data_IF_775910189867
#
_entry.id   IF_775910189867
#
_cell.length_a   1.000
_cell.length_b   1.000
_cell.length_c   1.000
_cell.angle_alpha   90.00
_cell.angle_beta   90.00
_cell.angle_gamma   90.00
#
_symmetry.space_group_name_H-M   'P 1'
#
loop_
_entity.id
_entity.type
_entity.pdbx_description
1 polymer ?
#
# COMPACT_ATOMS: atom_id res chain seq x y z
N UNK A 1 -27.72 -21.21 -24.22
CA UNK A 1 -26.98 -21.07 -23.97
C UNK A 1 -26.97 -19.52 -22.42
N UNK A 2 -27.58 -20.13 -21.48
CA UNK A 2 -27.48 -19.29 -20.06
C UNK A 2 -26.51 -18.24 -19.93
N UNK A 3 -26.52 -17.04 -20.50
CA UNK A 3 -25.11 -16.03 -19.92
C UNK A 3 -25.09 -16.24 -18.49
N UNK A 4 -23.66 -17.19 -17.93
CA UNK A 4 -23.47 -17.54 -16.26
C UNK A 4 -23.83 -16.30 -15.59
N UNK A 5 -24.02 -16.29 -14.60
CA UNK A 5 -24.13 -15.01 -13.69
C UNK A 5 -23.35 -14.47 -13.10
N UNK A 6 -22.48 -13.44 -13.88
CA UNK A 6 -21.14 -12.90 -13.48
C UNK A 6 -21.07 -12.20 -11.69
N UNK A 7 -22.21 -12.62 -11.39
CA UNK A 7 -22.57 -11.64 -9.80
C UNK A 7 -22.30 -12.86 -8.83
N UNK A 8 -21.62 -12.32 -7.47
CA UNK A 8 -21.78 -13.46 -6.60
C UNK A 8 -22.63 -13.34 -5.76
N UNK A 9 -23.26 -14.44 -5.30
CA UNK A 9 -24.14 -14.45 -4.45
C UNK A 9 -23.61 -14.98 -2.81
N UNK A 10 -24.87 -13.96 -1.98
CA UNK A 10 -24.06 -14.31 -0.61
C UNK A 10 -23.87 -15.78 -0.19
N UNK A 11 -24.33 -17.07 -0.56
CA UNK A 11 -24.02 -18.11 -0.06
C UNK A 11 -22.28 -18.96 -0.52
N UNK A 12 -22.24 -18.14 -1.93
CA UNK A 12 -20.49 -18.10 -2.69
C UNK A 12 -19.91 -17.86 -1.61
N UNK A 13 -19.88 -16.00 -1.25
CA UNK A 13 -18.93 -15.52 -0.89
C UNK A 13 -18.58 -16.01 0.75
N UNK A 14 -19.46 -16.60 1.35
CA UNK A 14 -19.60 -17.32 2.39
C UNK A 14 -18.69 -19.02 2.36
N UNK A 15 -18.83 -19.77 1.11
CA UNK A 15 -18.37 -21.05 0.79
C UNK A 15 -16.59 -20.57 0.93
N UNK A 16 -16.26 -19.47 -0.24
CA UNK A 16 -14.86 -19.27 0.17
C UNK A 16 -14.28 -18.91 0.80
N UNK A 17 -14.77 -17.95 1.93
CA UNK A 17 -14.11 -17.70 3.19
C UNK A 17 -13.83 -19.15 4.18
N UNK A 18 -14.92 -19.79 3.75
CA UNK A 18 -14.90 -20.72 4.73
C UNK A 18 -13.59 -22.06 4.62
N UNK A 19 -13.74 -22.14 2.80
CA UNK A 19 -12.46 -22.25 2.44
C UNK A 19 -10.67 -21.73 2.86
N UNK A 20 -11.11 -20.92 3.12
CA UNK A 20 -9.82 -19.72 3.78
C UNK A 20 -9.52 -20.54 5.72
N UNK A 21 -10.78 -20.73 6.10
CA UNK A 21 -10.59 -20.63 7.61
C UNK A 21 -11.65 -19.68 8.33
N UNK A 22 -12.20 -18.71 7.52
CA UNK A 22 -13.03 -17.75 7.75
C UNK A 22 -14.25 -18.85 7.93
N UNK A 23 -15.34 -18.08 9.46
CA UNK A 23 -16.37 -18.78 9.37
C UNK A 23 -17.48 -17.54 9.92
N UNK A 24 -17.86 -16.26 8.88
CA UNK A 24 -18.62 -15.21 9.45
C UNK A 24 -19.96 -15.63 9.32
N UNK A 25 -20.51 -15.21 10.05
CA UNK A 25 -21.92 -15.59 10.54
C UNK A 25 -22.78 -14.50 9.84
N UNK A 26 -23.64 -14.88 9.14
CA UNK A 26 -24.49 -13.17 8.50
C UNK A 26 -26.33 -13.57 8.43
N UNK A 27 -26.99 -12.76 8.48
CA UNK A 27 -28.08 -12.57 8.42
C UNK A 27 -28.67 -12.04 7.26
N UNK A 28 -29.84 -12.81 7.08
CA UNK A 28 -30.59 -12.60 5.15
C UNK A 28 -30.59 -13.62 4.57
N UNK A 29 -31.28 -13.50 3.03
CA UNK A 29 -31.65 -14.53 2.35
C UNK A 29 -29.94 -14.91 1.60
N UNK A 30 -30.11 -15.82 1.64
CA UNK A 30 -28.25 -16.15 1.19
C UNK A 30 -28.21 -16.77 -0.12
N UNK A 31 -29.36 -16.16 -1.20
CA UNK A 31 -29.19 -16.60 -2.28
C UNK A 31 -29.09 -15.42 -3.69
N UNK A 32 -29.47 -14.22 -2.43
CA UNK A 32 -29.32 -12.66 -2.89
C UNK A 32 -27.81 -12.69 -3.30
N UNK A 33 -27.45 -11.57 -4.31
CA UNK A 33 -26.22 -10.80 -5.14
C UNK A 33 -25.53 -10.52 -3.59
N UNK A 34 -24.30 -10.19 -3.20
CA UNK A 34 -23.63 -9.01 -2.57
C UNK A 34 -23.52 -8.21 -3.03
N UNK A 35 -23.01 -7.14 -2.80
CA UNK A 35 -22.57 -5.91 -2.89
C UNK A 35 -21.42 -5.87 -2.27
N UNK A 36 -20.18 -4.67 -2.91
CA UNK A 36 -18.81 -4.16 -2.51
C UNK A 36 -19.16 -4.04 -0.82
N UNK A 37 -19.96 -3.32 -0.48
CA UNK A 37 -19.81 -2.73 0.93
C UNK A 37 -20.36 -3.94 2.17
N UNK A 38 -21.38 -4.80 1.65
CA UNK A 38 -21.71 -6.00 2.50
C UNK A 38 -20.66 -6.71 2.20
N UNK A 39 -20.04 -7.38 1.35
CA UNK A 39 -18.82 -8.11 1.18
C UNK A 39 -17.99 -7.73 2.78
N UNK A 40 -17.50 -6.24 2.24
CA UNK A 40 -16.38 -5.62 3.53
C UNK A 40 -16.81 -6.04 4.85
N UNK A 41 -17.99 -5.59 5.08
CA UNK A 41 -18.63 -6.23 6.39
C UNK A 41 -18.52 -7.19 7.16
N UNK A 42 -18.87 -8.01 6.38
CA UNK A 42 -18.92 -9.73 6.80
C UNK A 42 -17.32 -10.12 6.79
N UNK A 43 -16.67 -10.24 5.56
CA UNK A 43 -14.86 -10.13 5.71
C UNK A 43 -14.38 -9.63 6.85
N UNK A 44 -14.12 -8.62 7.33
CA UNK A 44 -13.61 -7.66 8.06
C UNK A 44 -13.98 -8.03 9.85
N UNK A 45 -15.55 -8.63 9.59
CA UNK A 45 -16.22 -9.09 10.97
C UNK A 45 -15.02 -10.31 10.93
N UNK A 46 -15.01 -11.17 10.51
CA UNK A 46 -14.63 -12.43 10.14
C UNK A 46 -13.37 -12.85 10.43
N UNK A 47 -12.48 -11.68 10.16
CA UNK A 47 -11.04 -11.52 10.41
C UNK A 47 -10.30 -11.45 12.12
N UNK A 48 -9.55 -12.18 11.88
CA UNK A 48 -8.65 -12.42 13.37
C UNK A 48 -8.29 -10.52 13.51
N UNK A 49 -7.98 -10.12 14.98
CA UNK A 49 -6.47 -9.39 14.73
C UNK A 49 -5.37 -9.78 14.03
N UNK A 50 -5.03 -8.74 12.89
CA UNK A 50 -4.26 -8.71 12.06
C UNK A 50 -3.38 -7.41 12.23
N UNK A 51 -2.22 -7.41 12.06
CA UNK A 51 -1.51 -6.32 12.21
C UNK A 51 -1.75 -5.20 10.26
N UNK A 52 -2.53 -4.15 10.71
CA UNK A 52 -2.47 -3.50 9.47
C UNK A 52 -1.02 -3.22 8.80
N UNK A 53 -0.07 -3.11 9.39
CA UNK A 53 1.02 -2.39 9.27
C UNK A 53 1.12 -0.77 9.05
N UNK A 54 -0.11 -0.45 10.00
CA UNK A 54 -0.39 1.69 9.90
C UNK A 54 -0.56 1.85 11.16
N UNK A 55 0.46 2.40 11.42
CA UNK A 55 0.21 2.86 13.04
C UNK A 55 -1.45 3.98 12.74
N UNK A 56 -2.60 3.91 13.45
CA UNK A 56 -3.49 4.92 13.62
C UNK A 56 -4.59 4.68 12.23
N UNK A 57 -5.78 3.96 12.83
CA UNK A 57 -7.18 4.09 11.54
C UNK A 57 -7.31 4.91 10.74
N UNK A 58 -6.42 5.53 9.56
CA UNK A 58 -6.51 6.36 8.53
C UNK A 58 -7.20 6.06 7.52
N UNK A 59 -8.52 6.59 7.55
CA UNK A 59 -10.15 5.92 6.13
C UNK A 59 -9.44 5.83 4.81
N UNK A 60 -9.84 4.86 4.26
CA UNK A 60 -9.47 4.99 3.18
C UNK A 60 -9.45 5.85 1.89
N UNK A 61 -8.76 6.35 0.97
CA UNK A 61 -9.03 7.21 0.27
C UNK A 61 -9.88 7.38 -0.60
N UNK A 62 -11.23 6.90 -0.67
CA UNK A 62 -12.17 6.71 -1.55
C UNK A 62 -13.23 7.83 -1.19
N UNK A 63 -13.21 8.82 -2.50
CA UNK A 63 -14.20 9.86 -2.69
C UNK A 63 -15.69 9.24 -2.21
N UNK A 64 -16.51 8.24 -2.47
CA UNK A 64 -17.22 7.76 -2.23
C UNK A 64 -17.64 7.03 -1.33
N UNK A 65 -17.37 6.99 -0.12
CA UNK A 65 -17.27 6.43 1.22
C UNK A 65 -17.88 7.15 1.97
N UNK A 66 -18.21 7.97 2.07
CA UNK A 66 -19.72 8.85 2.23
C UNK A 66 -21.02 8.82 1.76
N UNK A 67 -20.85 7.72 1.12
CA UNK A 67 -22.23 6.92 0.57
C UNK A 67 -22.59 6.15 1.54
N UNK A 68 -21.56 5.33 1.93
CA UNK A 68 -21.99 4.78 3.01
C UNK A 68 -22.30 4.74 4.21
N UNK A 69 -22.67 3.57 5.02
CA UNK A 69 -22.72 3.89 6.48
C UNK A 69 -21.65 3.74 7.23
N UNK A 70 -21.76 4.10 8.69
CA UNK A 70 -20.31 4.16 9.12
C UNK A 70 -20.13 3.17 9.71
N UNK A 71 -20.91 1.64 9.56
CA UNK A 71 -20.29 0.47 9.88
C UNK A 71 -19.70 -0.55 8.44
N UNK A 72 -20.23 0.17 7.19
CA UNK A 72 -19.41 0.04 5.80
C UNK A 72 -18.09 0.82 5.85
N UNK A 73 -18.18 1.87 5.99
CA UNK A 73 -16.82 2.78 6.27
C UNK A 73 -15.38 2.58 6.80
N UNK A 74 -16.16 1.79 8.00
CA UNK A 74 -15.01 1.24 8.98
C UNK A 74 -14.38 0.16 8.24
N UNK A 75 -15.01 -1.12 8.14
CA UNK A 75 -14.94 -2.07 7.57
C UNK A 75 -14.25 -2.04 6.10
N UNK A 76 -14.78 -1.02 5.58
CA UNK A 76 -14.22 -0.59 3.98
C UNK A 76 -12.72 -0.26 3.96
N UNK A 77 -12.33 0.97 5.19
CA UNK A 77 -11.20 1.54 5.45
C UNK A 77 -10.09 -0.03 6.15
N UNK A 78 -10.75 -0.50 6.68
CA UNK A 78 -10.34 -1.57 7.13
C UNK A 78 -9.19 -2.72 6.66
N UNK A 79 -10.17 -3.00 5.57
CA UNK A 79 -9.53 -4.41 4.23
C UNK A 79 -8.81 -3.08 3.51
N UNK A 80 -8.73 -2.15 3.31
CA UNK A 80 -8.20 -1.27 2.58
C UNK A 80 -6.53 -1.56 3.47
N UNK A 81 -6.39 -1.14 4.65
CA UNK A 81 -5.47 -0.93 5.25
C UNK A 81 -4.83 -2.31 5.22
N UNK A 82 -5.42 -3.43 5.39
CA UNK A 82 -4.76 -4.75 4.62
C UNK A 82 -4.40 -4.95 3.39
N UNK A 83 -4.89 -4.28 2.57
CA UNK A 83 -4.34 -4.41 1.20
C UNK A 83 -5.71 -5.59 0.42
N UNK A 84 -6.40 -5.41 1.24
CA UNK A 84 -7.47 -6.81 0.42
C UNK A 84 -8.35 -6.00 -0.17
N UNK A 85 -9.11 -5.20 -0.22
CA UNK A 85 -10.49 -4.10 -0.58
C UNK A 85 -9.41 -3.16 -1.37
N UNK A 86 -9.64 -2.96 -2.50
CA UNK A 86 -9.01 -2.23 -3.29
C UNK A 86 -10.05 -1.63 -4.26
N UNK A 87 -10.41 -0.20 -4.44
CA UNK A 87 -11.04 0.73 -5.03
C UNK A 87 -10.19 1.10 -6.28
N UNK A 88 -10.86 1.54 -7.21
CA UNK A 88 -10.55 1.81 -8.94
C UNK A 88 -9.19 2.83 -8.92
N UNK A 89 -8.86 3.15 -10.00
CA UNK A 89 -8.17 4.24 -10.57
C UNK A 89 -9.05 5.73 -10.06
N UNK A 90 -10.07 5.86 -10.32
CA UNK A 90 -10.43 7.24 -9.90
C UNK A 90 -11.14 7.47 -8.29
N UNK A 91 -10.23 6.85 -7.33
CA UNK A 91 -10.40 6.82 -6.04
C UNK A 91 -11.95 6.10 -5.57
N UNK A 92 -12.38 5.35 -5.86
CA UNK A 92 -13.90 5.23 -5.77
C UNK A 92 -13.84 3.65 -5.60
N UNK A 93 -14.42 3.42 -3.88
CA UNK A 93 -14.57 2.16 -3.51
C UNK A 93 -15.95 1.03 -4.07
N UNK A 94 -17.08 2.23 -5.46
CA UNK A 94 -18.10 1.23 -5.39
C UNK A 94 -19.00 0.53 -4.74
N UNK A 95 -19.39 0.63 -3.66
CA UNK A 95 -19.57 0.28 -2.49
C UNK A 95 -21.27 -0.47 -2.62
N UNK A 96 -22.18 0.13 -3.52
CA UNK A 96 -23.21 -0.33 -3.93
C UNK A 96 -22.95 -1.45 -5.15
N UNK A 97 -22.05 -1.58 -5.43
CA UNK A 97 -21.52 -2.46 -6.27
C UNK A 97 -21.84 -4.10 -6.81
N UNK A 98 -22.36 -4.64 -7.31
CA UNK A 98 -22.42 -5.92 -6.93
C UNK A 98 -21.25 -6.94 -7.39
N UNK A 99 -21.02 -8.02 -6.34
CA UNK A 99 -19.44 -8.42 -6.44
C UNK A 99 -19.29 -9.14 -7.56
N UNK A 100 -18.40 -9.69 -8.21
CA UNK A 100 -18.17 -10.64 -9.29
C UNK A 100 -17.13 -11.75 -8.82
N UNK A 101 -16.78 -12.90 -9.49
CA UNK A 101 -16.63 -13.96 -9.09
C UNK A 101 -14.95 -13.47 -9.59
N UNK A 102 -14.36 -12.92 -10.65
CA UNK A 102 -13.46 -12.21 -10.69
C UNK A 102 -12.84 -11.54 -9.76
N UNK A 103 -13.20 -10.39 -8.82
CA UNK A 103 -13.25 -9.53 -7.59
C UNK A 103 -13.27 -10.59 -6.03
N UNK A 104 -13.93 -11.45 -5.65
CA UNK A 104 -13.90 -12.33 -5.04
C UNK A 104 -12.52 -13.19 -4.98
N UNK A 105 -12.29 -13.82 -6.27
CA UNK A 105 -10.82 -14.09 -6.38
C UNK A 105 -9.99 -13.52 -5.86
N UNK A 106 -9.76 -12.40 -6.44
CA UNK A 106 -8.91 -11.72 -5.81
C UNK A 106 -8.77 -10.91 -3.96
N UNK A 107 -9.89 -11.18 -3.62
CA UNK A 107 -10.50 -10.87 -1.95
C UNK A 107 -9.89 -11.97 -1.27
N UNK A 108 -10.51 -13.38 -1.62
CA UNK A 108 -9.72 -14.59 -0.98
C UNK A 108 -8.43 -14.77 -0.85
N UNK A 109 -7.48 -14.61 -2.31
CA UNK A 109 -6.32 -14.44 -2.65
C UNK A 109 -5.52 -13.80 -1.75
N UNK A 110 -5.75 -12.06 -1.30
CA UNK A 110 -5.08 -11.12 -0.75
C UNK A 110 -5.77 -11.53 0.96
N UNK A 111 -6.89 -12.05 1.12
CA UNK A 111 -7.25 -12.39 2.50
C UNK A 111 -6.60 -13.76 3.20
N UNK A 112 -6.17 -14.96 2.15
CA UNK A 112 -5.00 -15.58 2.38
C UNK A 112 -3.83 -15.22 2.71
N UNK A 113 -3.08 -14.87 1.84
CA UNK A 113 -1.97 -14.40 2.03
C UNK A 113 -1.78 -13.11 3.07
N UNK A 114 -2.85 -12.27 3.45
CA UNK A 114 -2.57 -11.94 5.14
C UNK A 114 -3.03 -12.69 6.53
N UNK A 115 -3.82 -13.59 6.01
CA UNK A 115 -4.12 -14.68 7.29
C UNK A 115 -2.51 -15.24 7.49
N UNK A 116 -1.85 -15.65 6.21
CA UNK A 116 -0.56 -16.37 6.19
C UNK A 116 0.67 -15.68 6.47
N UNK A 117 0.72 -14.12 6.63
CA UNK A 117 1.16 -13.35 6.94
C UNK A 117 1.12 -12.95 8.59
N UNK A 118 0.15 -13.22 8.97
CA UNK A 118 -0.34 -13.08 10.66
C UNK A 118 1.10 -13.47 11.22
N UNK A 119 1.69 -12.26 12.09
CA UNK A 119 2.89 -12.96 12.85
C UNK A 119 2.05 -13.66 14.56
N UNK A 120 2.16 -15.10 13.73
CA UNK A 120 2.88 -15.86 15.04
C UNK A 120 3.78 -15.86 15.31
N UNK A 121 3.79 -15.05 17.33
CA UNK A 121 4.76 -14.99 17.51
C UNK A 121 5.62 -16.19 17.67
N UNK A 122 6.97 -16.18 17.41
CA UNK A 122 7.48 -18.05 17.49
C UNK A 122 9.13 -17.67 17.98
N UNK A 123 9.36 -18.09 19.52
CA UNK A 123 10.70 -17.62 20.24
C UNK A 123 11.10 -18.68 19.19
N UNK A 124 11.73 -18.51 18.37
CA UNK A 124 12.82 -19.40 17.51
C UNK A 124 13.40 -19.01 16.35
N UNK A 125 14.65 -19.14 16.02
CA UNK A 125 15.53 -18.99 15.35
C UNK A 125 14.72 -18.29 13.74
N UNK A 126 15.25 -17.17 13.00
CA UNK A 126 14.60 -16.60 11.75
C UNK A 126 15.12 -17.56 10.46
N UNK A 127 14.22 -17.80 9.88
CA UNK A 127 13.99 -18.82 8.90
C UNK A 127 13.33 -18.29 7.70
N UNK A 128 14.29 -17.26 6.62
CA UNK A 128 14.73 -16.64 5.44
C UNK A 128 13.32 -15.93 5.50
N UNK A 129 13.30 -15.03 4.44
CA UNK A 129 12.63 -14.03 3.93
C UNK A 129 12.30 -14.68 2.09
N UNK A 130 10.94 -14.50 1.58
CA UNK A 130 10.94 -14.24 0.24
C UNK A 130 11.83 -12.96 -0.69
N UNK A 131 12.47 -12.96 -1.73
CA UNK A 131 13.17 -12.08 -2.27
C UNK A 131 12.47 -10.90 -2.07
N UNK A 132 12.85 -9.70 -1.52
CA UNK A 132 12.45 -7.86 -1.95
C UNK A 132 13.45 -7.68 -3.14
N UNK A 133 12.69 -6.99 -4.19
CA UNK A 133 13.40 -6.39 -4.82
C UNK A 133 14.95 -6.49 -4.64
N UNK A 134 16.05 -6.41 -5.65
CA UNK A 134 17.12 -6.09 -5.30
C UNK A 134 17.03 -4.24 -5.85
N UNK A 135 16.87 -3.75 -4.57
CA UNK A 135 17.01 -2.37 -4.94
C UNK A 135 18.18 -1.76 -3.77
N UNK A 136 19.05 -0.60 -4.43
CA UNK A 136 19.88 -0.41 -3.48
C UNK A 136 19.36 1.27 -3.59
N UNK A 137 19.43 1.38 -2.07
CA UNK A 137 19.43 2.64 -1.89
C UNK A 137 20.79 4.01 -1.76
N UNK A 138 20.74 4.73 -2.27
CA UNK A 138 21.89 5.59 -2.56
C UNK A 138 21.33 7.37 -1.69
N UNK A 139 22.26 7.29 -0.66
CA UNK A 139 22.70 8.91 -0.18
C UNK A 139 22.98 9.92 -0.96
N UNK A 140 24.09 8.82 -1.57
CA UNK A 140 25.54 9.80 -2.48
C UNK A 140 24.93 9.80 -4.21
N UNK A 141 24.64 11.70 -4.09
CA UNK A 141 24.03 11.48 -5.60
C UNK A 141 25.77 11.52 -6.40
N UNK A 142 26.58 11.94 -5.97
CA UNK A 142 27.99 12.36 -6.40
C UNK A 142 28.20 10.87 -7.69
N UNK A 143 27.90 9.84 -7.08
CA UNK A 143 28.02 8.47 -7.82
C UNK A 143 26.86 7.68 -8.39
N UNK A 144 25.79 8.45 -8.97
CA UNK A 144 24.66 8.06 -9.94
C UNK A 144 25.25 8.45 -11.31
N UNK A 145 24.30 8.06 -12.18
CA UNK A 145 24.46 8.14 -13.37
C UNK A 145 24.62 10.02 -13.94
N UNK A 146 25.08 10.49 -15.12
CA UNK A 146 25.26 11.85 -14.79
C UNK A 146 23.37 12.13 -14.87
N UNK A 147 22.85 11.56 -15.68
CA UNK A 147 21.18 11.82 -16.23
C UNK A 147 20.29 12.14 -14.96
N UNK A 148 20.89 10.85 -13.99
CA UNK A 148 20.49 10.76 -12.92
C UNK A 148 20.59 12.01 -11.76
N UNK A 149 21.25 11.83 -11.96
CA UNK A 149 21.86 13.51 -11.42
C UNK A 149 21.36 15.03 -11.81
N UNK A 150 21.25 15.23 -12.91
CA UNK A 150 20.30 16.11 -13.07
C UNK A 150 19.63 16.57 -12.94
N UNK A 151 19.08 15.05 -12.74
CA UNK A 151 17.38 15.21 -12.77
C UNK A 151 17.28 15.19 -11.09
N UNK A 152 18.31 14.62 -10.23
CA UNK A 152 17.65 15.13 -8.67
C UNK A 152 18.29 16.63 -8.83
N UNK A 153 18.89 17.13 -8.92
CA UNK A 153 19.49 18.83 -9.31
C UNK A 153 17.92 19.00 -9.53
N UNK A 154 17.36 18.90 -10.72
CA UNK A 154 16.37 19.67 -10.85
C UNK A 154 14.72 19.96 -10.11
N UNK A 155 14.65 18.79 -9.13
CA UNK A 155 13.78 18.25 -8.13
C UNK A 155 14.37 18.72 -6.77
N UNK A 156 15.41 19.01 -6.40
CA UNK A 156 16.17 19.11 -5.21
C UNK A 156 15.08 19.96 -3.99
N UNK A 157 14.85 21.46 -4.48
CA UNK A 157 14.12 22.26 -4.15
C UNK A 157 12.39 22.20 -3.71
N UNK A 158 12.20 20.69 -4.31
CA UNK A 158 10.69 20.61 -4.70
C UNK A 158 10.36 19.23 -3.84
N UNK A 159 9.64 18.85 -2.81
CA UNK A 159 9.17 17.89 -2.11
C UNK A 159 8.62 16.86 -2.76
N UNK A 160 8.92 15.81 -3.19
CA UNK A 160 7.91 14.44 -3.74
C UNK A 160 8.88 13.58 -4.56
N UNK A 161 8.28 12.57 -5.46
CA UNK A 161 9.28 12.02 -6.01
C UNK A 161 9.02 11.51 -7.27
N UNK A 162 10.02 11.50 -7.99
CA UNK A 162 10.11 11.20 -9.62
C UNK A 162 10.81 10.07 -10.06
N UNK A 163 10.51 9.31 -10.95
CA UNK A 163 11.12 8.54 -11.77
C UNK A 163 11.79 9.29 -12.76
N UNK A 164 13.32 7.89 -13.10
CA UNK A 164 13.99 8.30 -14.56
C UNK A 164 14.55 6.96 -14.60
N UNK A 165 14.57 6.69 -15.71
CA UNK A 165 15.41 5.44 -16.66
C UNK A 165 17.17 5.90 -17.04
N UNK A 166 17.69 5.24 -16.55
CA UNK A 166 19.50 5.31 -16.75
C UNK A 166 20.17 4.19 -16.86
N UNK A 167 20.26 3.46 -18.60
CA UNK A 167 21.33 2.30 -18.49
C UNK A 167 20.22 1.36 -18.31
N UNK A 168 20.43 0.26 -17.79
CA UNK A 168 19.59 -0.98 -17.39
C UNK A 168 18.64 -0.89 -16.10
N UNK A 169 18.94 0.35 -15.45
CA UNK A 169 18.34 0.53 -14.34
C UNK A 169 17.31 1.80 -14.42
N UNK A 170 16.27 1.59 -12.94
CA UNK A 170 15.22 2.89 -13.08
C UNK A 170 15.48 3.42 -11.63
N UNK A 171 15.32 4.84 -12.04
CA UNK A 171 16.08 4.87 -10.76
C UNK A 171 14.46 5.64 -9.89
N UNK A 172 14.27 6.02 -8.31
CA UNK A 172 13.30 6.35 -7.69
C UNK A 172 13.76 7.04 -6.81
N UNK A 173 14.02 8.95 -7.46
CA UNK A 173 14.65 9.93 -7.01
C UNK A 173 13.57 10.36 -5.62
N UNK A 174 13.84 10.22 -4.57
CA UNK A 174 13.04 11.11 -3.18
C UNK A 174 13.43 12.71 -2.92
N UNK A 175 12.78 13.38 -2.39
CA UNK A 175 13.30 15.12 -2.09
C UNK A 175 12.06 15.40 -1.53
N UNK A 176 12.78 15.34 -0.04
CA UNK A 176 12.32 16.63 0.97
C UNK A 176 11.56 18.25 0.54
N UNK A 177 12.45 18.00 -0.54
CA UNK A 177 12.23 20.08 -0.73
C UNK A 177 13.23 20.69 0.16
N UNK A 178 13.30 22.37 0.19
CA UNK A 178 14.40 23.01 0.59
C UNK A 178 13.62 22.73 2.59
N UNK A 179 15.08 22.32 3.18
CA UNK A 179 14.89 22.96 4.32
C UNK A 179 15.50 23.57 4.64
N UNK A 180 15.87 24.81 6.31
CA UNK A 180 15.94 25.80 6.83
C UNK A 180 17.47 25.12 7.87
N UNK A 181 17.21 24.17 8.44
CA UNK A 181 17.55 23.46 9.31
C UNK A 181 18.14 22.15 9.13
N UNK A 182 19.50 21.45 9.24
CA UNK A 182 20.05 20.45 8.69
C UNK A 182 19.33 19.41 9.72
N UNK A 183 19.68 17.99 9.47
CA UNK A 183 19.13 16.67 9.83
C UNK A 183 17.74 16.25 9.62
N UNK A 184 17.35 16.37 8.32
CA UNK A 184 16.51 16.13 7.42
C UNK A 184 16.79 14.68 7.13
N UNK A 185 16.48 13.48 7.39
CA UNK A 185 16.54 12.11 6.37
C UNK A 185 15.58 11.44 5.70
N UNK A 186 15.41 11.31 4.68
CA UNK A 186 14.18 10.65 3.73
C UNK A 186 14.44 9.11 4.04
N UNK A 187 13.53 8.60 5.20
CA UNK A 187 13.91 6.60 5.25
C UNK A 187 13.25 6.19 4.04
N UNK A 188 13.81 5.11 3.73
CA UNK A 188 12.68 4.03 2.59
C UNK A 188 12.33 3.24 3.81
N UNK A 189 11.28 3.05 4.34
CA UNK A 189 10.79 2.08 5.48
C UNK A 189 10.47 0.94 4.94
N UNK A 190 9.57 0.71 3.09
CA UNK A 190 9.04 -0.34 3.00
C UNK A 190 9.30 -0.36 1.44
N UNK A 191 9.70 -1.32 1.05
CA UNK A 191 9.53 -1.51 -0.09
C UNK A 191 9.28 -3.33 -1.16
N UNK A 192 7.99 -3.25 -1.50
CA UNK A 192 7.47 -4.18 -2.10
C UNK A 192 7.00 -4.29 -3.81
N UNK A 193 7.53 -5.34 -4.22
CA UNK A 193 7.35 -5.81 -5.62
C UNK A 193 6.51 -6.08 -5.73
N UNK A 194 4.84 -6.34 -6.01
CA UNK A 194 3.73 -6.52 -6.56
C UNK A 194 3.46 -7.18 -8.34
N UNK A 195 2.97 -8.14 -8.51
CA UNK A 195 2.94 -8.38 -10.26
C UNK A 195 2.74 -7.22 -11.10
N UNK A 196 1.65 -6.55 -10.62
CA UNK A 196 1.42 -4.85 -11.35
C UNK A 196 2.08 -3.57 -10.71
N UNK A 197 3.15 -3.55 -9.58
CA UNK A 197 3.46 -2.17 -9.73
C UNK A 197 4.60 -2.34 -8.65
N UNK A 198 5.92 -1.89 -8.12
CA UNK A 198 6.42 -1.29 -7.22
C UNK A 198 6.22 -0.20 -5.95
N UNK A 199 5.41 -1.04 -4.80
CA UNK A 199 5.22 0.21 -3.74
C UNK A 199 6.72 0.41 -2.83
N UNK A 200 6.34 2.24 -2.91
CA UNK A 200 7.70 2.37 -1.65
C UNK A 200 7.42 3.27 -0.84
N UNK A 201 6.88 2.90 0.50
CA UNK A 201 6.77 3.50 2.12
C UNK A 201 8.19 4.32 2.03
N UNK A 202 7.84 5.61 1.89
CA UNK A 202 8.82 6.64 2.42
C UNK A 202 8.66 7.33 4.14
N UNK A 203 9.09 7.81 4.75
CA UNK A 203 9.16 8.50 5.98
C UNK A 203 10.53 9.48 5.95
N UNK A 204 10.12 10.52 6.66
CA UNK A 204 11.32 11.56 7.03
C UNK A 204 11.90 11.54 8.54
N UNK A 205 13.05 11.40 8.86
CA UNK A 205 13.21 11.00 9.84
C UNK A 205 13.96 12.76 10.44
N UNK A 206 12.86 13.70 11.27
CA UNK A 206 13.39 15.36 11.55
C UNK A 206 14.43 15.12 12.43
N UNK A 207 15.21 16.18 12.70
CA UNK A 207 16.26 16.78 13.67
C UNK A 207 15.45 16.24 15.35
N UNK A 208 16.43 15.76 15.88
CA UNK A 208 16.15 15.26 17.33
C UNK A 208 15.91 16.48 18.43
N UNK A 209 14.65 16.91 19.10
CA UNK A 209 13.97 17.83 19.60
C UNK A 209 14.79 18.22 20.60
N UNK A 210 15.58 19.77 20.92
CA UNK A 210 16.35 20.37 21.42
C UNK A 210 18.12 19.92 21.36
N UNK A 211 18.20 19.12 20.17
CA UNK A 211 19.46 19.19 19.50
C UNK A 211 20.18 20.30 18.88
N UNK A 212 21.35 20.34 18.47
CA UNK A 212 22.16 21.70 17.91
C UNK A 212 21.68 21.04 16.50
N UNK A 213 20.36 22.02 15.45
CA UNK A 213 20.70 21.66 14.31
C UNK A 213 21.13 22.99 14.10
N UNK A 214 21.94 22.65 12.66
CA UNK A 214 22.87 22.99 11.96
C UNK A 214 22.05 23.91 11.10
N UNK A 215 21.68 25.39 11.29
CA UNK A 215 20.72 26.58 10.52
C UNK A 215 21.82 26.64 9.00
N UNK A 216 21.40 25.84 8.07
CA UNK A 216 21.78 26.17 7.06
C UNK A 216 20.92 25.49 5.99
N UNK A 217 20.35 26.00 5.28
CA UNK A 217 19.33 25.63 3.83
C UNK A 217 19.94 24.14 3.71
N UNK A 218 19.00 23.41 3.13
CA UNK A 218 19.45 21.69 3.34
C UNK A 218 18.24 21.06 2.10
N UNK A 219 18.97 20.32 0.84
CA UNK A 219 18.21 19.12 0.14
C UNK A 219 18.26 18.18 0.37
N UNK A 220 17.50 17.36 1.20
CA UNK A 220 17.14 16.02 1.78
C UNK A 220 16.94 15.57 0.57
N UNK A 221 17.80 14.30 0.12
CA UNK A 221 17.54 13.65 -0.85
C UNK A 221 18.22 12.11 -0.91
N UNK A 222 16.82 11.11 -1.05
CA UNK A 222 17.55 9.58 -1.22
C UNK A 222 17.19 9.36 -2.49
N UNK A 223 17.84 8.30 -3.49
CA UNK A 223 17.63 7.43 -4.31
C UNK A 223 17.70 5.93 -4.24
N UNK A 224 16.68 5.36 -4.78
CA UNK A 224 16.55 3.89 -4.69
C UNK A 224 16.96 3.66 -6.23
N UNK A 225 17.60 2.88 -6.97
CA UNK A 225 17.95 2.11 -7.85
C UNK A 225 16.88 1.14 -7.98
N UNK A 226 16.25 0.56 -8.86
CA UNK A 226 16.08 -0.72 -9.21
C UNK A 226 16.14 -1.46 -10.44
N UNK A 227 16.18 -3.08 -10.91
CA UNK A 227 16.56 -3.56 -12.07
C UNK A 227 15.52 -2.44 -13.07
N UNK A 228 15.93 -2.31 -14.31
CA UNK A 228 15.05 -1.78 -15.37
C UNK A 228 13.60 -1.99 -15.30
N UNK A 229 12.79 -1.47 -14.90
CA UNK A 229 11.42 -2.18 -14.70
C UNK A 229 10.46 -1.48 -15.71
N UNK A 230 9.35 -2.30 -16.34
CA UNK A 230 8.15 -1.89 -17.00
C UNK A 230 7.15 -1.54 -15.97
N UNK A 231 7.25 -1.98 -14.94
CA UNK A 231 6.32 -1.75 -13.74
C UNK A 231 5.98 -0.28 -13.35
N UNK A 232 4.44 0.25 -12.83
CA UNK A 232 5.05 1.45 -12.15
C UNK A 232 5.56 1.74 -10.94
N UNK A 233 6.29 2.73 -10.34
CA UNK A 233 6.76 2.55 -9.25
C UNK A 233 5.72 3.87 -8.32
N UNK A 234 5.20 3.09 -7.17
CA UNK A 234 3.87 3.92 -6.36
C UNK A 234 4.77 4.40 -5.18
N UNK A 235 4.83 5.75 -4.73
CA UNK A 235 5.37 6.00 -4.07
C UNK A 235 4.38 6.11 -2.73
N UNK A 236 4.24 5.14 -1.48
CA UNK A 236 3.30 5.45 -0.72
C UNK A 236 3.98 6.21 0.70
N UNK A 237 3.14 7.30 1.17
CA UNK A 237 3.35 7.88 2.40
C UNK A 237 4.35 9.01 1.79
N UNK A 238 3.64 10.25 0.59
CA UNK A 238 4.54 10.84 -0.13
C UNK A 238 4.02 12.44 0.53
N UNK A 239 3.34 12.27 1.52
CA UNK A 239 3.26 13.47 2.41
C UNK A 239 3.99 14.04 3.17
N UNK A 240 4.38 12.27 3.60
CA UNK A 240 5.75 12.74 4.80
C UNK A 240 7.11 12.92 4.18
N UNK A 241 7.30 13.47 3.06
CA UNK A 241 8.28 14.51 2.21
C UNK A 241 7.71 15.79 2.73
N UNK A 242 6.65 16.31 2.47
CA UNK A 242 6.05 17.84 2.78
C UNK A 242 6.20 18.16 4.46
N UNK A 243 6.50 17.51 5.31
CA UNK A 243 6.97 17.52 6.80
C UNK A 243 7.25 18.20 7.12
#
# INVERSE_FOLDING_TARGET
MAKANNKVTRIEFLEELNKIGLSPTVDGNQADTITRAEAAVILADALPPLNTGIAGGRPAPYHDLNTLNPVQQAAVSTLYSLGIMVGDDQQLFHGEQKLTHEELDLIVERTRARLQSAPSFPSGPISKPTPAPSYEVSTDLSALPPDVQDRAIAVQGTSGAITTDSGDSTYLILSAGERYTGGYVITVENVTETDSRIEVTVGLQTPAPGGFALQAITYPQTVLRFPQTVKPIVVLNTEALTS
#
